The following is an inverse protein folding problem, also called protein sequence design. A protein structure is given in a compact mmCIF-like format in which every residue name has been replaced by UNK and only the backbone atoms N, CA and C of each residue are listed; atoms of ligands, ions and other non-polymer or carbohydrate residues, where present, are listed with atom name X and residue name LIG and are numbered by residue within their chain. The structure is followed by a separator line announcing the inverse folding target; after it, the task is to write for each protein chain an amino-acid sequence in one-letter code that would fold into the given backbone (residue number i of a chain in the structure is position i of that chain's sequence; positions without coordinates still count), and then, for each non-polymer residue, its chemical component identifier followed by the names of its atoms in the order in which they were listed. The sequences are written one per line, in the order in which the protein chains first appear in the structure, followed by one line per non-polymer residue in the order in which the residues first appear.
data_IF_810513243843
#
_entry.id   IF_810513243843
#
_cell.length_a   1.000
_cell.length_b   1.000
_cell.length_c   1.000
_cell.angle_alpha   90.00
_cell.angle_beta   90.00
_cell.angle_gamma   90.00
#
_symmetry.space_group_name_H-M   'P 1'
#
loop_
_entity.id
_entity.type
_entity.pdbx_description
1 polymer ?
#
# COMPACT_ATOMS: atom_id res chain seq x y z
N UNK A 1 23.72 -62.33 -13.06
CA UNK A 1 23.80 -61.19 -11.79
C UNK A 1 24.62 -60.31 -12.14
N UNK A 2 24.63 -59.58 -12.99
CA UNK A 2 25.61 -58.01 -13.68
C UNK A 2 25.79 -57.20 -12.85
N UNK A 3 26.90 -57.20 -11.80
CA UNK A 3 27.36 -56.04 -11.49
C UNK A 3 28.23 -55.66 -12.96
N UNK A 4 27.82 -53.84 -13.11
CA UNK A 4 28.37 -53.61 -14.50
C UNK A 4 29.55 -52.44 -13.99
N UNK A 5 30.82 -52.24 -13.46
CA UNK A 5 31.67 -51.12 -13.02
C UNK A 5 32.15 -50.85 -14.67
N UNK A 6 32.28 -49.13 -14.88
CA UNK A 6 33.07 -48.87 -15.88
C UNK A 6 32.01 -47.67 -16.39
N UNK A 7 32.27 -46.20 -16.61
CA UNK A 7 33.96 -45.96 -16.67
C UNK A 7 34.00 -44.22 -16.86
N UNK A 8 35.24 -43.97 -16.28
CA UNK A 8 35.64 -43.01 -17.29
C UNK A 8 34.97 -42.61 -18.53
N UNK A 9 34.08 -42.06 -19.24
CA UNK A 9 34.00 -41.72 -20.64
C UNK A 9 34.04 -40.36 -20.38
N UNK A 10 35.45 -39.62 -21.53
CA UNK A 10 35.41 -38.36 -21.68
C UNK A 10 34.34 -38.06 -23.06
N UNK A 11 33.71 -37.91 -22.71
CA UNK A 11 32.79 -36.68 -23.50
C UNK A 11 31.36 -36.09 -23.01
N UNK A 12 32.52 -34.79 -22.35
CA UNK A 12 31.84 -33.49 -21.66
C UNK A 12 30.88 -33.07 -22.41
N UNK A 13 29.84 -33.53 -22.85
CA UNK A 13 28.40 -32.47 -23.70
C UNK A 13 29.04 -30.89 -23.03
N UNK A 14 28.68 -29.75 -24.04
CA UNK A 14 29.02 -28.56 -23.44
C UNK A 14 28.11 -27.97 -22.60
N UNK A 15 27.15 -28.43 -22.25
CA UNK A 15 26.07 -27.93 -21.58
C UNK A 15 26.23 -28.62 -20.49
N UNK A 16 26.87 -29.61 -19.93
CA UNK A 16 27.44 -30.10 -18.45
C UNK A 16 28.97 -29.20 -17.80
N UNK A 17 29.48 -28.36 -18.83
CA UNK A 17 30.65 -27.57 -18.58
C UNK A 17 29.89 -26.08 -17.53
N UNK A 18 28.36 -26.04 -17.77
CA UNK A 18 28.56 -24.97 -17.66
C UNK A 18 27.33 -24.54 -16.11
N UNK A 19 26.87 -25.67 -15.88
CA UNK A 19 26.68 -25.49 -14.68
C UNK A 19 27.28 -25.86 -13.07
N UNK A 20 28.71 -26.54 -13.50
CA UNK A 20 30.12 -26.70 -12.98
C UNK A 20 30.41 -25.28 -13.27
N UNK A 21 30.62 -24.44 -14.61
CA UNK A 21 31.49 -22.93 -14.19
C UNK A 21 30.79 -22.35 -14.00
N UNK A 22 29.53 -22.15 -13.41
CA UNK A 22 28.87 -21.27 -12.73
C UNK A 22 28.67 -21.56 -11.57
N UNK A 23 28.53 -22.91 -11.12
CA UNK A 23 29.05 -22.90 -8.94
C UNK A 23 30.88 -22.02 -9.58
N UNK A 24 31.50 -22.74 -10.12
CA UNK A 24 32.93 -22.11 -9.90
C UNK A 24 32.87 -20.94 -9.93
N UNK A 25 32.14 -20.26 -11.01
CA UNK A 25 32.35 -18.80 -11.12
C UNK A 25 31.80 -18.00 -9.44
N UNK A 26 30.99 -18.73 -9.04
CA UNK A 26 30.35 -17.78 -7.55
C UNK A 26 31.51 -18.28 -6.80
N UNK A 27 31.72 -19.11 -6.57
CA UNK A 27 33.09 -20.01 -5.64
C UNK A 27 34.62 -19.26 -5.84
N UNK A 28 34.43 -18.98 -7.06
CA UNK A 28 35.65 -17.96 -7.44
C UNK A 28 35.39 -16.31 -7.61
N UNK A 29 34.30 -16.23 -7.13
CA UNK A 29 33.91 -14.44 -6.33
C UNK A 29 33.41 -13.78 -7.83
N UNK A 30 33.34 -14.06 -8.93
CA UNK A 30 33.12 -13.32 -10.23
C UNK A 30 31.98 -12.76 -10.41
N UNK A 31 30.79 -13.79 -9.46
CA UNK A 31 29.68 -13.24 -9.52
C UNK A 31 28.88 -12.41 -7.54
N UNK A 32 29.66 -11.26 -7.76
CA UNK A 32 29.47 -10.18 -6.29
C UNK A 32 28.06 -10.81 -5.32
N UNK A 33 27.23 -10.79 -6.69
CA UNK A 33 25.65 -10.31 -5.33
C UNK A 33 24.91 -11.93 -5.22
N UNK A 34 25.90 -13.58 -6.11
CA UNK A 34 25.81 -14.84 -5.97
C UNK A 34 25.71 -15.25 -4.66
N UNK A 35 24.95 -16.06 -4.39
CA UNK A 35 24.76 -16.79 -3.15
C UNK A 35 24.44 -18.30 -3.26
N UNK A 36 25.74 -19.29 -3.12
CA UNK A 36 25.44 -20.86 -3.20
C UNK A 36 25.15 -21.16 -1.69
N UNK A 37 24.35 -22.12 -1.68
CA UNK A 37 23.68 -22.95 -0.62
C UNK A 37 24.16 -24.22 -1.07
N UNK A 38 24.58 -25.05 -0.08
CA UNK A 38 25.06 -26.67 -0.65
C UNK A 38 23.89 -27.32 1.01
N UNK A 39 22.70 -27.89 -0.09
CA UNK A 39 22.18 -28.87 0.95
C UNK A 39 22.24 -30.41 1.16
N UNK A 40 23.19 -31.01 1.79
CA UNK A 40 22.98 -32.71 2.53
C UNK A 40 21.76 -33.62 2.82
N UNK A 41 21.13 -33.72 2.00
CA UNK A 41 20.13 -34.83 2.31
C UNK A 41 20.51 -36.50 2.76
N UNK A 42 21.22 -36.48 3.46
CA UNK A 42 21.80 -38.30 3.46
C UNK A 42 22.83 -38.41 2.39
N UNK A 43 22.23 -39.37 1.68
CA UNK A 43 23.45 -39.98 -0.19
C UNK A 43 23.15 -38.79 -1.13
N UNK A 44 21.91 -37.87 -0.54
CA UNK A 44 21.77 -36.53 -2.16
C UNK A 44 22.63 -35.70 -1.32
N UNK A 45 23.31 -34.76 -2.82
CA UNK A 45 23.99 -33.59 -2.34
C UNK A 45 23.27 -32.56 -3.32
N UNK A 46 22.51 -31.63 -3.05
CA UNK A 46 22.17 -30.32 -3.79
C UNK A 46 22.52 -29.31 -3.43
N UNK A 47 23.15 -28.63 -4.80
CA UNK A 47 23.85 -26.83 -4.76
C UNK A 47 22.55 -26.31 -5.10
N UNK A 48 22.37 -25.00 -4.36
CA UNK A 48 21.47 -23.74 -4.72
C UNK A 48 22.24 -22.76 -5.04
N UNK A 49 21.85 -21.96 -6.24
CA UNK A 49 22.42 -21.29 -6.16
C UNK A 49 21.33 -19.76 -6.56
N UNK A 50 21.23 -18.67 -6.06
CA UNK A 50 20.38 -17.66 -6.23
C UNK A 50 21.49 -16.55 -6.86
N UNK A 51 21.11 -16.14 -7.69
CA UNK A 51 21.89 -15.10 -8.44
C UNK A 51 21.20 -14.38 -9.11
N UNK A 52 21.46 -12.83 -9.37
CA UNK A 52 20.53 -11.63 -10.24
C UNK A 52 20.99 -12.11 -11.81
N UNK A 53 19.73 -12.57 -12.82
CA UNK A 53 20.23 -13.07 -14.26
C UNK A 53 20.94 -11.89 -14.69
N UNK A 54 20.78 -10.63 -15.14
CA UNK A 54 21.64 -9.87 -15.82
C UNK A 54 23.02 -10.10 -15.25
N UNK A 55 23.53 -10.21 -14.16
CA UNK A 55 24.89 -10.15 -13.68
C UNK A 55 25.44 -11.46 -14.30
N UNK A 56 24.53 -12.82 -13.90
CA UNK A 56 25.05 -13.69 -14.78
C UNK A 56 25.20 -13.66 -16.37
N UNK A 57 24.65 -13.22 -16.66
CA UNK A 57 24.16 -12.81 -18.58
C UNK A 57 25.32 -11.92 -18.79
N UNK A 58 26.04 -10.90 -18.09
CA UNK A 58 27.08 -10.09 -18.87
C UNK A 58 28.29 -10.96 -18.30
N UNK A 59 28.18 -11.66 -17.17
CA UNK A 59 29.59 -12.91 -17.17
C UNK A 59 29.68 -13.93 -18.13
N UNK A 60 28.47 -14.13 -18.58
CA UNK A 60 28.09 -15.35 -19.44
C UNK A 60 28.66 -14.61 -20.79
N UNK A 61 28.45 -13.29 -21.21
CA UNK A 61 28.81 -13.03 -22.28
C UNK A 61 30.23 -12.56 -22.64
N UNK A 62 30.92 -12.25 -21.67
CA UNK A 62 32.79 -12.40 -21.09
C UNK A 62 33.20 -13.96 -21.63
N UNK A 63 32.50 -14.74 -20.92
CA UNK A 63 33.01 -16.22 -20.96
C UNK A 63 33.37 -16.47 -22.35
N UNK A 64 31.81 -16.85 -23.29
CA UNK A 64 31.64 -16.90 -24.31
C UNK A 64 32.41 -16.42 -25.36
N UNK A 65 32.42 -15.22 -24.99
CA UNK A 65 33.51 -14.13 -25.95
C UNK A 65 35.03 -14.52 -26.17
N UNK A 66 35.79 -14.67 -24.90
CA UNK A 66 37.02 -15.06 -24.89
C UNK A 66 37.60 -16.33 -25.63
N UNK A 67 36.25 -17.44 -26.50
CA UNK A 67 36.91 -18.46 -26.62
C UNK A 67 36.16 -18.03 -27.72
N UNK A 68 36.00 -17.30 -28.60
CA UNK A 68 35.57 -17.22 -29.92
C UNK A 68 36.84 -16.22 -30.26
N UNK A 69 37.95 -16.26 -30.89
CA UNK A 69 38.95 -15.32 -31.45
C UNK A 69 38.83 -14.63 -32.52
N UNK A 70 37.21 -15.13 -33.04
CA UNK A 70 36.76 -14.20 -33.87
C UNK A 70 36.26 -12.74 -33.64
N UNK A 71 36.02 -12.76 -32.28
CA UNK A 71 34.90 -12.00 -31.91
C UNK A 71 35.66 -10.42 -31.18
N UNK A 72 37.02 -10.54 -30.82
CA UNK A 72 37.21 -9.75 -30.29
C UNK A 72 37.83 -8.30 -31.39
N UNK A 73 37.94 -8.74 -32.31
CA UNK A 73 37.71 -7.82 -33.68
C UNK A 73 36.38 -6.55 -33.30
N UNK A 74 35.43 -7.23 -33.35
CA UNK A 74 34.06 -6.60 -33.39
C UNK A 74 33.48 -5.70 -31.83
N UNK A 75 34.43 -6.37 -30.53
CA UNK A 75 34.31 -5.40 -29.44
C UNK A 75 35.31 -3.90 -29.59
N UNK A 76 36.60 -4.25 -30.02
CA UNK A 76 37.42 -3.34 -30.59
C UNK A 76 37.06 -2.44 -31.55
N UNK A 77 36.66 -3.04 -32.65
CA UNK A 77 36.10 -1.92 -33.54
C UNK A 77 34.80 -0.66 -33.17
N UNK A 78 34.02 -1.31 -31.94
CA UNK A 78 33.21 -0.63 -31.35
C UNK A 78 33.79 0.88 -30.25
N UNK A 79 34.93 0.12 -30.34
CA UNK A 79 35.37 1.57 -29.21
C UNK A 79 36.17 2.83 -29.92
N UNK A 80 36.27 2.71 -31.70
CA UNK A 80 36.85 3.78 -32.63
C UNK A 80 35.80 4.34 -33.00
N UNK A 81 35.55 5.81 -32.57
CA UNK A 81 34.50 6.75 -33.44
C UNK A 81 33.43 6.67 -33.70
N UNK A 82 32.67 7.35 -32.92
CA UNK A 82 31.37 8.27 -33.08
C UNK A 82 29.82 7.77 -33.26
N UNK A 83 29.64 7.14 -31.86
CA UNK A 83 28.33 7.52 -31.24
C UNK A 83 27.89 7.02 -29.74
N UNK A 84 28.15 8.32 -28.98
CA UNK A 84 27.98 8.03 -27.24
C UNK A 84 26.47 7.73 -27.12
N UNK A 85 25.25 7.85 -28.18
CA UNK A 85 24.14 8.14 -27.90
C UNK A 85 23.09 6.71 -28.25
N UNK A 86 24.17 6.09 -29.31
CA UNK A 86 23.60 4.99 -29.51
C UNK A 86 24.19 3.40 -29.32
N UNK A 87 25.58 4.04 -28.69
CA UNK A 87 26.71 2.66 -27.54
C UNK A 87 25.68 2.43 -26.17
N UNK A 88 25.03 3.38 -25.94
CA UNK A 88 24.35 3.00 -24.43
C UNK A 88 22.75 2.34 -24.73
N UNK A 89 22.31 1.98 -26.22
CA UNK A 89 21.55 1.11 -26.63
C UNK A 89 21.90 -0.15 -27.11
N UNK A 90 22.93 0.13 -27.64
CA UNK A 90 23.65 -1.30 -27.84
C UNK A 90 24.21 -1.94 -27.29
N UNK A 91 24.81 -1.60 -25.80
CA UNK A 91 25.25 -2.52 -25.04
C UNK A 91 24.00 -2.98 -23.61
N UNK A 92 22.70 -2.10 -23.64
CA UNK A 92 21.23 -3.03 -23.30
C UNK A 92 20.94 -3.86 -24.28
N UNK A 93 21.11 -3.81 -25.47
CA UNK A 93 20.71 -4.81 -26.61
C UNK A 93 21.16 -6.07 -26.56
N UNK A 94 22.89 -6.05 -26.20
CA UNK A 94 23.86 -6.86 -26.03
C UNK A 94 23.92 -7.72 -24.36
N UNK A 95 23.32 -6.76 -23.41
CA UNK A 95 22.35 -7.69 -22.02
C UNK A 95 21.63 -8.46 -22.81
N UNK A 96 20.78 -8.01 -22.85
CA UNK A 96 19.21 -8.68 -23.23
C UNK A 96 19.18 -9.61 -24.22
N UNK A 97 20.12 -9.87 -24.92
CA UNK A 97 20.80 -10.94 -25.66
C UNK A 97 21.26 -11.96 -25.45
N UNK A 98 22.35 -11.84 -24.40
CA UNK A 98 22.77 -12.77 -23.87
C UNK A 98 22.03 -13.24 -22.53
N UNK A 99 21.44 -12.20 -21.61
CA UNK A 99 20.78 -12.64 -20.84
C UNK A 99 19.19 -14.17 -21.68
N UNK A 100 19.25 -13.38 -23.08
CA UNK A 100 17.80 -14.47 -23.54
C UNK A 100 18.34 -15.96 -23.86
N UNK A 101 19.98 -15.81 -24.49
CA UNK A 101 20.56 -16.89 -24.77
C UNK A 101 20.85 -17.76 -23.19
N UNK A 102 21.08 -17.08 -22.32
CA UNK A 102 21.57 -17.83 -20.68
C UNK A 102 19.80 -18.51 -20.47
N UNK A 103 18.91 -17.73 -20.46
CA UNK A 103 17.34 -18.83 -20.26
C UNK A 103 17.41 -19.68 -21.16
N UNK A 104 17.53 -19.68 -22.32
CA UNK A 104 17.25 -20.81 -23.08
C UNK A 104 18.72 -21.89 -23.17
N UNK A 105 19.45 -21.81 -22.56
CA UNK A 105 20.54 -22.72 -22.14
C UNK A 105 20.31 -23.18 -20.60
N UNK A 106 19.63 -22.13 -19.67
CA UNK A 106 19.48 -22.84 -18.28
C UNK A 106 18.06 -23.72 -18.48
N UNK A 107 16.62 -23.36 -19.55
CA UNK A 107 15.72 -24.28 -19.93
C UNK A 107 16.25 -25.39 -20.51
N UNK A 108 17.25 -25.44 -21.07
CA UNK A 108 17.85 -27.00 -22.16
C UNK A 108 18.57 -27.55 -21.11
N UNK A 109 18.79 -26.95 -19.80
CA UNK A 109 20.03 -27.96 -19.08
C UNK A 109 18.99 -28.27 -17.79
N UNK A 110 17.64 -27.44 -17.78
CA UNK A 110 16.47 -28.35 -16.55
C UNK A 110 16.03 -29.61 -17.62
N UNK A 111 15.59 -29.52 -18.94
CA UNK A 111 15.08 -30.64 -19.58
C UNK A 111 16.15 -31.83 -19.93
N UNK A 112 17.70 -31.68 -19.89
CA UNK A 112 18.43 -32.48 -19.92
C UNK A 112 18.48 -33.35 -18.34
N UNK A 113 17.84 -32.67 -17.74
CA UNK A 113 17.74 -33.00 -16.17
C UNK A 113 19.17 -32.47 -15.50
N UNK A 114 19.90 -31.58 -15.96
CA UNK A 114 21.17 -31.17 -14.84
C UNK A 114 20.81 -30.16 -14.23
N UNK A 115 19.76 -29.93 -14.19
CA UNK A 115 19.00 -28.71 -12.93
C UNK A 115 17.72 -29.38 -12.66
N UNK A 116 17.71 -29.69 -11.92
CA UNK A 116 16.61 -30.01 -10.93
C UNK A 116 15.09 -29.17 -10.58
N UNK A 117 15.90 -27.67 -10.54
CA UNK A 117 14.39 -26.81 -10.47
C UNK A 117 15.46 -25.17 -11.28
N UNK A 118 14.05 -24.87 -11.76
CA UNK A 118 14.34 -23.20 -12.21
C UNK A 118 13.42 -22.48 -12.13
N UNK A 119 13.61 -21.37 -11.36
CA UNK A 119 12.92 -20.57 -10.98
C UNK A 119 12.81 -19.36 -10.95
N UNK A 120 12.07 -18.19 -11.55
CA UNK A 120 12.57 -17.19 -11.27
C UNK A 120 11.15 -16.45 -10.25
N UNK A 121 12.45 -15.71 -9.02
CA UNK A 121 11.27 -15.40 -8.11
C UNK A 121 11.31 -14.24 -7.70
N UNK A 122 11.93 -13.40 -8.14
CA UNK A 122 12.07 -11.49 -7.70
C UNK A 122 12.02 -10.57 -8.86
N UNK A 123 11.24 -9.86 -9.43
CA UNK A 123 11.28 -8.77 -10.35
C UNK A 123 11.91 -7.84 -10.01
N UNK A 124 13.19 -7.47 -10.71
CA UNK A 124 13.71 -6.47 -10.52
C UNK A 124 14.26 -5.52 -11.49
N UNK A 125 14.17 -4.11 -11.44
CA UNK A 125 14.57 -3.08 -12.60
C UNK A 125 15.92 -2.89 -12.88
N UNK A 126 15.97 -2.89 -14.04
CA UNK A 126 17.28 -3.27 -14.85
C UNK A 126 17.92 -1.65 -14.77
N UNK A 127 18.23 -1.06 -14.35
CA UNK A 127 19.05 0.47 -14.21
C UNK A 127 20.83 0.63 -15.27
N UNK A 128 20.48 0.72 -15.71
CA UNK A 128 21.75 1.63 -16.86
C UNK A 128 22.13 2.41 -16.14
N UNK A 129 23.36 2.62 -15.47
CA UNK A 129 23.87 3.61 -15.26
C UNK A 129 25.26 4.33 -16.04
N UNK A 130 24.99 5.19 -16.81
CA UNK A 130 26.52 5.26 -17.44
C UNK A 130 26.70 6.61 -16.93
N UNK A 131 27.98 6.85 -16.70
CA UNK A 131 29.22 8.44 -16.35
C UNK A 131 29.44 8.62 -17.69
N UNK A 132 29.28 10.10 -18.27
CA UNK A 132 29.69 10.66 -19.43
C UNK A 132 31.23 10.60 -19.16
N UNK A 133 31.96 10.62 -17.97
CA UNK A 133 32.85 10.87 -17.96
C UNK A 133 33.46 9.54 -17.00
N UNK A 134 35.00 9.98 -17.23
CA UNK A 134 35.96 9.63 -15.41
C UNK A 134 35.50 10.51 -14.45
N UNK A 135 34.50 10.68 -13.91
CA UNK A 135 33.80 11.79 -13.10
C UNK A 135 34.80 10.76 -11.38
N UNK A 136 35.25 11.73 -10.80
CA UNK A 136 36.32 11.00 -9.36
C UNK A 136 35.11 11.45 -8.20
N UNK A 137 34.82 10.08 -7.65
CA UNK A 137 33.99 10.04 -5.94
C UNK A 137 33.07 11.32 -5.61
N UNK A 138 34.04 12.58 -5.64
CA UNK A 138 33.14 13.49 -5.48
C UNK A 138 32.24 14.24 -6.56
N UNK A 139 32.77 14.28 -7.23
CA UNK A 139 32.01 14.49 -8.89
C UNK A 139 30.01 13.58 -8.80
N UNK A 140 30.72 12.41 -8.37
CA UNK A 140 29.63 11.59 -8.23
C UNK A 140 28.59 11.41 -7.12
N UNK A 141 29.45 12.11 -5.47
CA UNK A 141 28.67 12.12 -4.91
C UNK A 141 27.63 13.80 -4.84
N UNK A 142 28.23 14.88 -6.00
CA UNK A 142 27.47 15.87 -6.04
C UNK A 142 26.28 15.71 -7.25
N UNK A 143 26.36 14.70 -7.95
CA UNK A 143 25.43 14.94 -8.77
C UNK A 143 24.29 13.61 -8.31
N UNK A 144 24.42 12.34 -7.17
CA UNK A 144 23.55 12.36 -6.43
C UNK A 144 22.99 13.01 -5.30
N UNK A 145 23.76 13.68 -5.22
CA UNK A 145 22.96 14.72 -4.15
C UNK A 145 22.13 15.50 -5.08
N UNK A 146 22.55 16.18 -6.11
CA UNK A 146 21.28 17.01 -7.23
C UNK A 146 20.34 16.11 -7.16
N UNK A 147 20.44 14.99 -8.02
CA UNK A 147 19.35 13.82 -8.34
C UNK A 147 18.41 13.81 -7.18
N UNK A 148 19.03 13.21 -5.99
CA UNK A 148 17.95 13.37 -4.85
C UNK A 148 17.35 14.62 -4.26
N UNK A 149 18.03 15.87 -4.23
CA UNK A 149 17.14 17.16 -4.12
C UNK A 149 16.13 17.18 -5.01
N UNK A 150 16.28 17.03 -6.82
CA UNK A 150 15.48 16.92 -7.87
C UNK A 150 14.32 16.13 -7.51
N UNK A 151 14.76 14.56 -7.37
CA UNK A 151 13.27 13.83 -6.89
C UNK A 151 12.43 14.19 -5.28
N UNK A 152 13.26 14.52 -4.73
CA UNK A 152 12.52 15.03 -3.35
C UNK A 152 11.62 16.05 -3.18
N UNK A 153 11.66 17.27 -4.29
CA UNK A 153 11.43 17.92 -4.75
C UNK A 153 10.09 17.82 -5.25
N UNK A 154 10.06 16.83 -6.46
CA UNK A 154 8.76 16.04 -7.19
C UNK A 154 7.93 15.87 -6.01
N UNK A 155 8.75 14.71 -5.58
CA UNK A 155 8.04 13.62 -4.36
C UNK A 155 7.14 15.16 -3.72
N UNK A 156 7.59 15.87 -3.11
CA UNK A 156 6.77 17.03 -2.07
C UNK A 156 5.94 17.70 -2.97
N UNK A 157 5.98 18.26 -3.84
CA UNK A 157 5.18 18.54 -5.06
C UNK A 157 3.66 17.61 -5.36
N UNK A 158 4.18 16.45 -5.92
CA UNK A 158 3.38 15.37 -6.21
C UNK A 158 2.06 15.51 -4.83
N UNK A 159 2.84 15.27 -3.62
CA UNK A 159 2.25 15.36 -2.41
C UNK A 159 0.92 16.12 -2.16
N UNK A 160 1.95 17.61 -2.34
CA UNK A 160 0.90 18.80 -2.22
C UNK A 160 -0.15 18.66 -3.38
N UNK A 161 0.25 18.55 -4.30
CA UNK A 161 -1.01 17.94 -5.50
C UNK A 161 -2.00 17.70 -5.20
N UNK A 162 -1.85 16.19 -4.25
CA UNK A 162 -2.63 15.09 -3.85
C UNK A 162 -3.58 15.87 -2.84
N UNK A 163 -2.84 16.54 -1.82
CA UNK A 163 -3.52 17.59 -0.61
C UNK A 163 -4.52 18.53 -1.44
N UNK A 164 -4.01 19.38 -1.68
CA UNK A 164 -4.54 19.78 -2.46
C UNK A 164 -6.14 19.41 -3.01
N UNK A 165 -5.70 18.62 -4.11
CA UNK A 165 -7.31 17.70 -4.82
C UNK A 165 -8.28 16.76 -3.38
N UNK A 166 -7.70 16.68 -2.40
CA UNK A 166 -8.28 15.55 -1.13
C UNK A 166 -9.04 17.01 -0.91
N UNK A 167 -8.51 18.39 -0.56
CA UNK A 167 -8.78 19.51 0.22
C UNK A 167 -10.05 20.01 -0.72
N UNK A 168 -10.14 20.33 -2.36
CA UNK A 168 -11.01 20.75 -2.41
C UNK A 168 -12.15 19.40 -3.03
N UNK A 169 -12.22 18.47 -3.01
CA UNK A 169 -13.47 17.37 -2.90
C UNK A 169 -13.90 17.49 -1.65
N UNK A 170 -13.36 17.43 -0.55
CA UNK A 170 -13.90 17.70 0.79
C UNK A 170 -14.52 18.84 0.71
N UNK A 171 -13.70 20.13 0.50
CA UNK A 171 -15.02 21.88 0.06
C UNK A 171 -16.13 21.00 -0.24
N UNK A 172 -15.70 20.69 -1.47
CA UNK A 172 -17.23 20.63 -2.51
C UNK A 172 -18.16 19.94 -1.53
N UNK A 173 -17.68 18.74 -0.80
CA UNK A 173 -18.50 18.10 -0.94
C UNK A 173 -19.44 18.40 0.81
N UNK A 174 -18.64 19.26 1.46
CA UNK A 174 -19.02 20.15 2.78
C UNK A 174 -19.36 21.28 2.32
N UNK A 175 -19.69 21.87 1.23
CA UNK A 175 -20.20 22.65 0.70
C UNK A 175 -21.94 22.36 0.72
N UNK A 176 -22.02 21.65 -0.28
CA UNK A 176 -22.89 20.38 -0.01
C UNK A 176 -23.80 20.00 0.68
N UNK A 177 -23.09 19.68 1.74
CA UNK A 177 -23.70 19.16 3.02
C UNK A 177 -25.07 19.28 3.88
N UNK A 178 -26.01 18.28 3.60
CA UNK A 178 -26.83 18.91 4.39
C UNK A 178 -26.85 18.98 5.67
N UNK A 179 -27.48 19.59 6.95
CA UNK A 179 -27.55 19.73 8.35
C UNK A 179 -28.26 18.46 8.51
N UNK A 180 -27.51 17.52 9.45
CA UNK A 180 -28.36 16.55 10.32
C UNK A 180 -29.43 16.86 10.83
N UNK A 181 -30.39 16.65 10.35
CA UNK A 181 -32.16 16.92 11.00
C UNK A 181 -31.91 16.76 12.72
N UNK A 182 -31.78 17.84 13.15
CA UNK A 182 -31.80 17.66 15.26
C UNK A 182 -32.84 16.84 15.87
N UNK A 183 -32.56 16.27 16.71
CA UNK A 183 -33.35 15.46 17.51
C UNK A 183 -34.33 16.72 18.52
N UNK A 184 -33.80 17.68 18.54
CA UNK A 184 -34.28 18.96 19.16
C UNK A 184 -35.10 19.60 18.72
N UNK A 185 -35.66 19.70 17.37
CA UNK A 185 -37.27 19.99 16.82
C UNK A 185 -38.69 19.44 16.85
N UNK A 186 -38.32 19.39 18.28
CA UNK A 186 -39.52 19.30 18.76
C UNK A 186 -41.09 20.50 18.31
N UNK A 187 -41.69 20.12 16.98
CA UNK A 187 -43.11 20.30 17.16
C UNK A 187 -43.58 21.40 17.71
N UNK A 188 -43.22 22.87 16.56
CA UNK A 188 -43.37 23.77 16.19
C UNK A 188 -43.99 24.17 14.88
N UNK A 189 -44.90 24.44 14.87
CA UNK A 189 -46.13 24.50 13.36
C UNK A 189 -45.30 25.46 12.83
N UNK A 190 -45.08 25.26 11.20
CA UNK A 190 -45.15 25.64 10.41
C UNK A 190 -43.74 26.14 9.25
N UNK A 191 -42.78 26.21 9.69
CA UNK A 191 -41.37 26.93 9.13
C UNK A 191 -40.40 25.78 9.11
N UNK A 192 -40.03 24.84 8.97
CA UNK A 192 -39.11 23.66 8.64
C UNK A 192 -38.54 23.41 7.11
N UNK A 193 -39.55 24.35 6.12
CA UNK A 193 -38.35 24.67 4.78
C UNK A 193 -37.06 24.91 5.23
N UNK A 194 -36.16 24.16 5.36
CA UNK A 194 -34.83 24.57 4.76
C UNK A 194 -35.29 25.73 3.50
N UNK A 195 -35.18 26.82 3.35
CA UNK A 195 -35.32 27.10 2.03
C UNK A 195 -34.81 27.04 0.91
N UNK A 196 -35.68 26.63 0.01
CA UNK A 196 -35.57 26.29 -1.22
C UNK A 196 -34.01 26.89 -1.95
N UNK A 197 -33.70 27.98 -1.65
CA UNK A 197 -32.68 28.80 -1.67
C UNK A 197 -31.85 28.58 -1.37
N UNK A 198 -31.50 27.82 -0.30
CA UNK A 198 -30.04 27.06 0.65
C UNK A 198 -30.09 26.23 -0.14
N UNK A 199 -31.17 25.20 -0.79
CA UNK A 199 -30.67 23.81 -1.23
C UNK A 199 -30.14 24.52 -2.46
N UNK A 200 -30.83 24.87 -3.89
CA UNK A 200 -30.26 25.84 -4.52
C UNK A 200 -29.19 26.07 -4.74
N UNK A 201 -28.69 26.60 -3.71
CA UNK A 201 -27.03 27.34 -3.49
C UNK A 201 -25.98 26.02 -3.27
N UNK A 202 -26.61 25.03 -2.22
CA UNK A 202 -25.99 23.67 -1.86
C UNK A 202 -25.94 23.37 -3.35
N UNK A 203 -26.38 23.16 -3.63
CA UNK A 203 -26.65 22.01 -5.27
C UNK A 203 -25.63 22.94 -6.51
N UNK A 204 -26.00 24.32 -6.27
CA UNK A 204 -25.24 25.28 -7.45
C UNK A 204 -23.91 25.41 -7.09
N UNK A 205 -23.57 24.59 -5.39
CA UNK A 205 -22.12 25.07 -5.22
C UNK A 205 -21.20 23.39 -5.67
N UNK A 206 -21.90 22.44 -5.34
CA UNK A 206 -21.68 20.92 -5.77
C UNK A 206 -21.63 21.01 -7.51
N UNK A 207 -21.95 21.83 -8.32
CA UNK A 207 -22.00 21.70 -10.00
C UNK A 207 -20.90 22.38 -9.79
N UNK A 208 -20.77 24.08 -9.54
CA UNK A 208 -19.51 24.59 -9.85
C UNK A 208 -18.10 24.18 -9.49
N UNK A 209 -17.88 23.85 -8.39
CA UNK A 209 -16.79 23.74 -7.21
C UNK A 209 -15.99 22.60 -8.82
N UNK A 210 -16.61 21.44 -8.42
CA UNK A 210 -15.63 20.50 -9.73
C UNK A 210 -15.98 21.17 -11.17
N UNK A 211 -16.95 21.59 -11.95
CA UNK A 211 -16.48 22.13 -12.51
C UNK A 211 -15.50 23.10 -12.85
N UNK A 212 -15.39 23.87 -12.74
CA UNK A 212 -13.91 24.63 -12.43
C UNK A 212 -12.71 23.90 -12.39
N UNK A 213 -12.83 23.00 -11.45
CA UNK A 213 -11.42 21.81 -11.29
C UNK A 213 -11.10 20.94 -11.95
N UNK A 214 -12.08 21.04 -13.33
CA UNK A 214 -12.12 20.17 -14.95
C UNK A 214 -11.71 21.13 -15.44
N UNK A 215 -12.03 22.70 -15.81
CA UNK A 215 -11.52 23.29 -16.57
C UNK A 215 -10.53 24.61 -16.15
N UNK A 216 -9.78 24.64 -14.75
CA UNK A 216 -8.57 24.86 -14.76
C UNK A 216 -7.50 23.82 -15.35
N UNK A 217 -7.74 22.92 -15.59
CA UNK A 217 -6.37 21.99 -15.59
C UNK A 217 -6.04 22.06 -17.25
N UNK A 218 -7.13 22.85 -17.74
CA UNK A 218 -6.63 23.26 -19.31
C UNK A 218 -5.87 24.38 -19.53
N UNK A 219 -6.00 25.40 -18.26
CA UNK A 219 -4.94 26.62 -18.46
C UNK A 219 -3.69 26.87 -17.77
N UNK A 220 -3.50 25.80 -16.70
CA UNK A 220 -1.95 25.54 -15.43
C UNK A 220 -0.76 25.55 -16.73
N UNK A 221 -0.67 25.84 -18.01
CA UNK A 221 1.01 26.01 -18.45
C UNK A 221 0.91 27.28 -18.80
N UNK A 222 0.19 28.33 -18.05
CA UNK A 222 0.87 29.68 -17.81
C UNK A 222 -0.12 30.85 -16.85
N UNK A 223 -0.86 30.19 -15.98
CA UNK A 223 -0.70 30.60 -14.47
C UNK A 223 -0.30 30.84 -13.40
N UNK A 224 1.48 31.02 -13.12
CA UNK A 224 2.07 31.07 -12.84
C UNK A 224 2.20 32.18 -11.63
N UNK A 225 1.05 33.50 -11.80
CA UNK A 225 1.00 34.92 -11.30
C UNK A 225 -0.35 35.48 -10.84
N UNK A 226 -0.67 35.04 -9.53
CA UNK A 226 -1.69 36.23 -8.82
C UNK A 226 -3.02 35.77 -9.19
N UNK A 227 -3.97 34.83 -9.54
CA UNK A 227 -5.19 34.52 -9.27
C UNK A 227 -5.40 34.34 -7.82
N UNK A 228 -6.82 34.91 -7.02
CA UNK A 228 -7.06 35.02 -5.58
C UNK A 228 -7.83 33.81 -5.87
N UNK A 229 -6.36 33.08 -5.14
CA UNK A 229 -6.95 31.21 -4.56
C UNK A 229 -7.52 31.60 -3.04
N UNK A 230 -8.20 32.23 -2.79
CA UNK A 230 -9.07 32.74 -1.92
C UNK A 230 -10.44 31.01 -1.14
N UNK A 231 -10.81 30.30 -2.29
CA UNK A 231 -11.46 29.07 -2.74
C UNK A 231 -10.44 28.20 -1.65
N UNK A 232 -9.36 27.90 -2.85
CA UNK A 232 -8.01 27.01 -2.52
C UNK A 232 -7.74 26.81 -0.70
N UNK A 233 -7.43 28.24 -0.62
CA UNK A 233 -7.23 28.27 1.21
C UNK A 233 -8.47 27.98 1.97
N UNK A 234 -9.69 28.28 1.53
CA UNK A 234 -10.87 28.10 2.41
C UNK A 234 -10.53 26.22 2.42
N UNK A 235 -10.80 25.62 1.54
CA UNK A 235 -10.82 24.34 1.36
C UNK A 235 -9.88 23.83 2.04
N UNK A 236 -8.40 24.13 2.21
CA UNK A 236 -7.29 23.83 2.48
C UNK A 236 -7.83 23.78 4.46
N UNK A 237 -8.37 25.04 4.79
CA UNK A 237 -8.29 25.42 6.20
C UNK A 237 -9.23 24.19 6.52
N UNK A 238 -10.41 24.04 5.84
CA UNK A 238 -11.77 23.12 6.40
C UNK A 238 -10.65 21.46 6.40
N UNK A 239 -10.10 21.21 5.56
CA UNK A 239 -9.62 19.80 5.78
C UNK A 239 -8.45 20.19 6.96
N UNK A 240 -7.99 21.01 7.12
CA UNK A 240 -6.47 21.04 8.14
C UNK A 240 -7.94 21.15 9.88
N UNK A 241 -8.51 21.84 9.64
CA UNK A 241 -9.69 21.39 10.76
C UNK A 241 -9.81 20.03 11.25
N UNK A 242 -10.08 19.46 10.30
CA UNK A 242 -10.76 17.79 10.05
C UNK A 242 -9.25 16.94 10.75
N UNK A 243 -8.44 17.41 10.26
CA UNK A 243 -7.12 16.68 10.53
C UNK A 243 -6.37 16.83 11.78
N UNK A 244 -6.93 18.11 12.38
CA UNK A 244 -6.27 18.56 13.82
C UNK A 244 -5.97 17.54 14.71
N UNK A 245 -4.98 17.31 15.27
CA UNK A 245 -5.37 16.66 16.83
C UNK A 245 -6.08 16.62 18.09
N UNK A 246 -6.67 15.82 18.45
CA UNK A 246 -8.06 15.71 19.02
C UNK A 246 -7.57 16.40 20.09
N UNK A 247 -8.09 17.24 21.26
CA UNK A 247 -7.41 17.61 22.12
C UNK A 247 -7.91 16.42 23.56
N UNK A 248 -6.49 16.06 24.80
CA UNK A 248 -7.11 15.33 25.71
C UNK A 248 -9.06 15.01 26.15
N UNK A 249 -9.12 16.35 26.35
CA UNK A 249 -10.52 16.45 26.62
C UNK A 249 -11.64 16.03 26.32
N UNK A 250 -11.50 15.87 24.80
CA UNK A 250 -12.53 15.32 24.21
C UNK A 250 -12.31 14.06 23.60
N UNK A 251 -10.94 13.47 23.65
CA UNK A 251 -10.59 12.17 23.85
C UNK A 251 -11.30 11.50 25.03
N UNK A 252 -10.83 12.08 25.99
CA UNK A 252 -11.65 11.66 27.25
C UNK A 252 -13.81 11.89 27.33
N UNK A 253 -13.86 12.43 26.72
CA UNK A 253 -15.22 12.65 26.51
C UNK A 253 -15.93 11.51 25.69
N UNK A 254 -15.05 11.29 24.51
CA UNK A 254 -15.43 10.04 23.38
C UNK A 254 -15.14 8.53 24.39
N UNK A 255 -14.04 8.50 25.31
CA UNK A 255 -13.91 7.48 25.98
C UNK A 255 -14.85 6.89 27.28
N UNK A 256 -15.59 8.07 27.64
CA UNK A 256 -16.57 8.25 28.87
C UNK A 256 -17.82 7.81 27.44
N UNK A 257 -18.36 8.48 26.64
CA UNK A 257 -19.38 7.87 25.51
C UNK A 257 -19.85 6.94 25.01
N UNK A 258 -17.72 6.40 25.22
CA UNK A 258 -17.96 4.76 24.52
C UNK A 258 -18.43 3.67 25.80
N UNK A 259 -17.60 3.80 26.80
CA UNK A 259 -17.89 3.14 28.06
C UNK A 259 -19.66 3.26 28.28
N UNK A 260 -20.25 4.17 28.24
CA UNK A 260 -21.44 4.35 28.35
C UNK A 260 -22.37 3.79 27.38
N UNK A 261 -22.08 3.68 26.11
CA UNK A 261 -22.15 2.73 24.78
C UNK A 261 -21.96 1.15 25.08
N UNK A 262 -20.68 1.15 25.58
CA UNK A 262 -20.78 -0.91 26.14
C UNK A 262 -21.55 -1.29 26.84
N UNK A 263 -21.80 -0.56 28.44
CA UNK A 263 -22.80 -0.47 29.39
C UNK A 263 -23.99 -0.80 29.53
N UNK A 264 -24.71 -0.34 27.93
CA UNK A 264 -26.08 -0.53 27.06
C UNK A 264 -26.48 -1.83 26.96
N UNK A 265 -26.70 -2.88 27.81
CA UNK A 265 -27.41 -3.79 26.97
C UNK A 265 -28.30 -3.58 26.65
N UNK A 266 -28.66 -3.58 25.69
CA UNK A 266 -29.87 -3.43 24.35
C UNK A 266 -30.64 -5.19 24.84
N UNK A 267 -30.74 -5.38 25.74
CA UNK A 267 -31.76 -6.05 26.14
C UNK A 267 -33.11 -6.26 24.92
N UNK A 268 -33.71 -6.99 24.50
CA UNK A 268 -35.00 -7.12 23.22
C UNK A 268 -36.03 -6.67 24.61
N UNK A 269 -36.87 -5.40 24.70
CA UNK A 269 -37.92 -5.46 25.13
C UNK A 269 -38.47 -3.81 25.10
N UNK A 270 -39.64 -3.83 24.07
CA UNK A 270 -39.76 -2.74 23.76
C UNK A 270 -40.86 -1.87 24.87
N UNK A 271 -41.54 -0.88 24.85
CA UNK A 271 -43.13 -0.86 24.45
C UNK A 271 -43.44 -0.34 23.32
N UNK A 272 -45.08 -0.43 22.83
CA UNK A 272 -45.91 0.16 22.06
C UNK A 272 -45.70 -0.24 20.12
N UNK A 273 -46.76 -1.63 19.88
CA UNK A 273 -47.52 -1.40 19.22
C UNK A 273 -48.11 -3.19 18.85
N UNK A 274 -49.32 -3.18 19.51
CA UNK A 274 -50.08 -4.14 19.02
C UNK A 274 -50.06 -5.01 17.65
N UNK A 275 -49.62 -6.27 17.64
CA UNK A 275 -50.01 -7.06 16.39
C UNK A 275 -49.40 -8.61 16.52
N UNK A 276 -50.62 -9.71 17.33
CA UNK A 276 -50.93 -10.51 17.09
C UNK A 276 -49.37 -11.41 16.07
N UNK A 277 -48.61 -11.80 16.18
CA UNK A 277 -47.82 -12.64 15.00
C UNK A 277 -46.93 -13.62 15.75
N UNK A 278 -46.56 -14.68 15.33
CA UNK A 278 -46.09 -16.05 16.05
C UNK A 278 -44.80 -15.74 16.64
N UNK A 279 -44.43 -16.95 17.54
CA UNK A 279 -42.80 -16.89 17.79
C UNK A 279 -41.97 -16.90 17.36
N UNK A 280 -40.92 -16.40 17.21
CA UNK A 280 -39.68 -16.13 16.33
C UNK A 280 -38.64 -16.72 18.04
N UNK A 281 -38.00 -17.48 17.87
CA UNK A 281 -36.88 -17.58 18.64
C UNK A 281 -35.65 -17.83 18.42
N UNK A 282 -35.27 -16.46 18.21
CA UNK A 282 -34.25 -15.64 17.53
C UNK A 282 -33.07 -15.36 19.25
N UNK A 283 -32.46 -15.97 18.79
CA UNK A 283 -30.83 -16.19 19.98
C UNK A 283 -31.15 -14.64 20.09
N UNK A 284 -31.39 -13.91 21.55
CA UNK A 284 -31.14 -13.18 22.73
C UNK A 284 -29.35 -12.66 22.54
N UNK A 285 -29.03 -12.35 21.37
CA UNK A 285 -27.62 -11.91 21.34
C UNK A 285 -27.38 -10.91 21.49
N UNK A 286 -27.50 -9.73 22.63
CA UNK A 286 -27.69 -8.15 22.43
C UNK A 286 -26.73 -7.91 21.48
N UNK A 287 -26.88 -6.78 21.07
CA UNK A 287 -25.58 -6.04 20.27
C UNK A 287 -24.22 -5.96 20.71
N UNK A 288 -23.34 -6.92 19.91
CA UNK A 288 -21.79 -7.08 20.12
C UNK A 288 -21.16 -5.47 20.04
N UNK A 289 -21.04 -4.76 20.81
CA UNK A 289 -20.38 -3.76 20.52
C UNK A 289 -18.85 -3.71 20.32
N UNK A 290 -18.81 -3.62 18.55
CA UNK A 290 -17.28 -3.15 17.99
C UNK A 290 -16.99 -1.57 17.79
N UNK A 291 -15.97 -1.36 17.97
CA UNK A 291 -15.10 -0.15 17.63
C UNK A 291 -15.86 0.55 16.15
N UNK A 292 -16.45 -0.24 15.42
CA UNK A 292 -16.87 0.14 14.19
C UNK A 292 -18.69 0.78 14.92
N UNK A 293 -19.16 -0.09 15.50
CA UNK A 293 -20.22 0.36 15.69
C UNK A 293 -20.85 1.45 17.27
N UNK A 294 -19.95 1.66 17.81
CA UNK A 294 -19.51 2.63 18.71
C UNK A 294 -19.54 4.38 17.83
N UNK A 295 -18.40 4.02 16.55
CA UNK A 295 -17.87 5.28 15.72
C UNK A 295 -19.35 5.45 14.55
N UNK A 296 -20.19 4.02 14.11
CA UNK A 296 -21.27 4.68 13.79
C UNK A 296 -22.62 5.15 14.51
N UNK A 297 -23.01 4.77 15.73
CA UNK A 297 -23.59 5.44 16.44
C UNK A 297 -23.40 7.11 16.63
N UNK A 298 -21.69 7.42 17.12
CA UNK A 298 -21.40 8.84 17.67
C UNK A 298 -21.26 9.54 16.01
N UNK A 299 -21.49 8.72 15.17
CA UNK A 299 -21.36 9.72 13.48
C UNK A 299 -23.36 9.74 13.15
N UNK A 300 -23.33 8.84 13.96
CA UNK A 300 -25.44 8.91 12.95
C UNK A 300 -25.54 7.97 11.99
N UNK A 301 -24.18 6.94 11.72
CA UNK A 301 -24.90 6.18 10.82
C UNK A 301 -25.49 4.74 10.97
N UNK A 302 -26.68 4.80 9.91
CA UNK A 302 -27.65 3.84 9.90
C UNK A 302 -27.04 2.92 9.21
N UNK A 303 -27.51 1.46 10.03
CA UNK A 303 -27.04 -0.09 9.89
C UNK A 303 -28.45 -1.06 10.14
N UNK A 304 -28.54 -2.21 10.04
CA UNK A 304 -29.30 -2.95 9.69
C UNK A 304 -29.58 -3.14 11.41
N UNK A 305 -28.27 -3.47 12.04
CA UNK A 305 -28.19 -3.30 13.91
C UNK A 305 -27.96 -2.19 14.62
N UNK A 306 -28.12 -1.27 13.66
CA UNK A 306 -28.39 0.29 14.76
C UNK A 306 -29.73 1.44 13.52
N UNK A 307 -31.07 0.72 13.74
CA UNK A 307 -31.72 1.24 13.61
C UNK A 307 -31.87 2.81 13.65
N UNK A 308 -32.02 3.91 12.60
CA UNK A 308 -32.47 5.23 12.97
C UNK A 308 -33.52 4.87 14.19
N UNK A 309 -34.40 4.29 13.96
CA UNK A 309 -35.78 4.61 14.70
C UNK A 309 -35.32 4.01 16.42
N UNK A 310 -34.43 3.58 16.71
CA UNK A 310 -33.75 3.15 17.99
C UNK A 310 -33.03 4.12 18.73
N UNK A 311 -31.88 4.67 18.29
CA UNK A 311 -30.90 5.50 18.14
C UNK A 311 -30.79 6.84 17.64
N UNK A 312 -31.83 7.59 17.11
CA UNK A 312 -31.83 8.69 16.79
C UNK A 312 -32.43 9.82 17.88
N UNK A 313 -32.66 9.12 19.12
CA UNK A 313 -33.68 10.01 20.19
C UNK A 313 -31.79 9.70 21.25
N UNK A 314 -30.74 9.32 20.71
CA UNK A 314 -29.71 8.41 21.85
C UNK A 314 -28.89 9.70 21.97
N UNK A 315 -28.55 9.63 23.41
CA UNK A 315 -27.58 11.14 23.71
C UNK A 315 -26.28 11.19 22.82
N UNK A 316 -25.59 9.83 22.75
CA UNK A 316 -24.27 9.81 21.79
C UNK A 316 -24.53 9.85 20.25
N UNK A 317 -25.87 9.72 19.72
CA UNK A 317 -26.24 9.57 18.23
C UNK A 317 -25.50 10.78 17.35
N UNK A 318 -25.05 11.04 16.80
CA UNK A 318 -24.37 12.12 16.08
C UNK A 318 -23.54 12.97 16.73
N UNK A 319 -23.08 12.75 17.92
CA UNK A 319 -22.54 13.74 18.58
C UNK A 319 -21.18 14.16 18.43
N UNK A 320 -20.73 13.22 17.43
CA UNK A 320 -19.33 13.80 17.25
C UNK A 320 -18.95 13.66 15.51
N UNK A 321 -20.31 14.22 14.59
CA UNK A 321 -20.20 13.97 13.23
C UNK A 321 -18.96 14.66 12.50
N UNK A 322 -18.27 15.51 13.43
CA UNK A 322 -17.44 16.53 12.54
C UNK A 322 -16.09 16.01 13.01
N UNK A 323 -15.99 14.78 13.57
CA UNK A 323 -14.69 14.13 13.77
C UNK A 323 -14.00 13.35 13.35
N UNK A 324 -13.00 13.13 12.29
CA UNK A 324 -12.96 11.84 11.69
C UNK A 324 -13.05 10.23 12.42
N UNK A 325 -13.78 9.99 11.32
CA UNK A 325 -14.45 8.62 11.65
C UNK A 325 -13.19 7.26 12.12
N UNK A 326 -12.00 7.03 11.22
CA UNK A 326 -11.47 6.37 11.98
C UNK A 326 -10.54 6.70 13.42
N UNK A 327 -10.39 8.27 13.70
CA UNK A 327 -9.95 8.27 15.22
C UNK A 327 -11.00 8.25 16.15
N UNK A 328 -11.91 8.02 16.23
CA UNK A 328 -13.50 7.50 16.86
C UNK A 328 -13.04 6.27 17.07
N UNK A 329 -12.70 5.34 15.70
CA UNK A 329 -12.86 3.85 15.96
C UNK A 329 -11.81 3.61 16.87
N UNK A 330 -10.41 4.54 16.49
CA UNK A 330 -8.93 3.93 17.47
C UNK A 330 -9.32 4.15 18.70
N UNK A 331 -9.99 5.08 19.38
CA UNK A 331 -10.35 5.62 20.71
C UNK A 331 -11.51 4.36 21.57
N UNK A 332 -12.58 4.14 20.46
CA UNK A 332 -13.18 3.16 20.93
C UNK A 332 -12.88 1.77 20.95
N UNK A 333 -11.70 1.28 20.11
CA UNK A 333 -11.14 0.40 19.90
C UNK A 333 -10.32 0.29 21.23
N UNK A 334 -9.57 1.08 21.77
CA UNK A 334 -8.74 1.34 23.38
C UNK A 334 -9.64 1.14 24.21
N UNK A 335 -10.98 2.03 24.10
CA UNK A 335 -12.16 1.51 25.62
C UNK A 335 -12.26 0.04 25.62
N UNK A 336 -12.82 -0.19 24.59
CA UNK A 336 -13.48 -1.64 24.41
C UNK A 336 -12.48 -2.97 25.31
N UNK A 337 -10.87 -2.70 24.18
CA UNK A 337 -10.08 -3.80 25.06
C UNK A 337 -9.49 -3.51 26.37
N UNK A 338 -9.66 -2.48 27.00
CA UNK A 338 -9.49 -2.01 28.67
C UNK A 338 -10.76 -2.53 29.22
N UNK A 339 -11.78 -2.73 28.95
CA UNK A 339 -13.33 -3.26 29.40
C UNK A 339 -13.13 -4.60 29.60
N UNK A 340 -12.56 -5.36 28.38
CA UNK A 340 -12.59 -6.42 28.46
C UNK A 340 -11.55 -7.01 29.34
N UNK A 341 -10.42 -6.54 29.28
CA UNK A 341 -9.20 -6.70 30.23
C UNK A 341 -9.69 -6.72 31.70
N UNK A 342 -10.59 -5.74 32.23
CA UNK A 342 -10.47 -5.21 33.70
C UNK A 342 -11.82 -6.48 33.88
N UNK A 343 -12.76 -6.96 32.95
CA UNK A 343 -13.82 -7.95 32.97
C UNK A 343 -13.22 -9.41 32.79
N UNK A 344 -12.02 -9.30 32.40
CA UNK A 344 -11.39 -10.91 32.80
C UNK A 344 -10.86 -11.09 33.72
N UNK A 345 -10.20 -9.81 34.71
CA UNK A 345 -9.89 -9.87 35.78
C UNK A 345 -10.47 -9.89 37.03
N UNK A 346 -12.11 -9.22 36.92
CA UNK A 346 -12.83 -9.30 37.81
C UNK A 346 -13.87 -10.91 37.34
N UNK A 347 -13.57 -11.76 36.26
CA UNK A 347 -13.81 -12.88 36.36
C UNK A 347 -12.94 -14.04 37.04
N UNK A 348 -11.68 -13.83 36.93
CA UNK A 348 -10.60 -14.50 37.79
C UNK A 348 -10.51 -14.40 39.23
N UNK A 349 -10.38 -13.09 39.79
CA UNK A 349 -10.57 -12.51 41.04
C UNK A 349 -12.42 -13.40 42.07
N UNK A 350 -13.40 -13.48 41.02
CA UNK A 350 -14.35 -14.22 41.86
C UNK A 350 -14.10 -15.80 41.69
N UNK A 351 -13.67 -15.76 41.03
CA UNK A 351 -14.15 -17.51 40.58
C UNK A 351 -12.76 -18.07 41.86
N UNK A 352 -11.93 -17.10 42.24
CA UNK A 352 -10.75 -17.21 43.61
C UNK A 352 -10.98 -16.85 44.77
N UNK A 353 -12.63 -16.14 45.20
CA UNK A 353 -12.90 -16.29 46.21
C UNK A 353 -14.33 -17.47 46.42
N UNK A 354 -15.00 -18.40 45.46
CA UNK A 354 -15.62 -19.22 45.65
C UNK A 354 -15.14 -20.36 46.08
N UNK A 355 -13.79 -20.04 45.92
CA UNK A 355 -13.28 -21.79 46.62
C UNK A 355 -12.30 -21.66 47.45
N UNK A 356 -12.82 -20.91 48.83
CA UNK A 356 -12.17 -20.86 50.42
C UNK A 356 -13.48 -21.39 50.59
#
# INVERSE_FOLDING_TARGET
MYTAAAGHSSEETGTAIYSKSLLGAVQRKELPNARVTHRKDGYLSSWVIDCHLHEVAQWYGRTTGANSNGDQAAALLAASDAQQAGETNAAAVAAATNERRLLQELRAAQQTGQIQRFSLSQPAFQLQLSWRAELTDEMKSEVVDRWTKLLYAKHGHLESRQLARLAHLYGALYAAALPAPSPTSTARDGEDEEDEEDLDDKAHALETKPVRYFEDDDDKDDAAAGGDDVEGDEDERLLQKMLRPLTESLIEAIERGTRSLIQLRLGGGGPLEGSDTEESTSNDEGIKWTSYAVAKVFHGLTTPQLPTRQWRDHVCWRRYSDLAFERIVQIAHKVILEEEALESTVKSASVGMSTT
#
